data_IF_922993076037
#
_entry.id   IF_922993076037
#
_cell.length_a   1.000
_cell.length_b   1.000
_cell.length_c   1.000
_cell.angle_alpha   90.00
_cell.angle_beta   90.00
_cell.angle_gamma   90.00
#
_symmetry.space_group_name_H-M   'P 1'
#
loop_
_entity.id
_entity.type
_entity.pdbx_description
1 polymer ?
#
# COMPACT_ATOMS: atom_id res chain seq x y z
N UNK A 1 10.20 7.22 -0.35
CA UNK A 1 10.87 5.69 -1.64
C UNK A 1 10.69 5.99 -2.54
N UNK A 2 11.04 5.64 -3.93
CA UNK A 2 10.20 5.08 -4.79
C UNK A 2 10.39 3.72 -5.31
N UNK A 3 9.20 3.09 -6.11
CA UNK A 3 9.21 1.78 -6.40
C UNK A 3 11.02 1.13 -6.68
N UNK A 4 11.31 1.57 -7.49
CA UNK A 4 12.53 1.10 -7.98
C UNK A 4 13.43 1.36 -6.79
N UNK A 5 13.86 2.06 -6.06
CA UNK A 5 14.48 2.04 -4.31
C UNK A 5 14.25 0.97 -3.79
N UNK A 6 12.79 0.67 -3.22
CA UNK A 6 12.13 -0.59 -2.38
C UNK A 6 12.26 -1.80 -3.54
N UNK A 7 12.66 -1.94 -4.86
CA UNK A 7 12.95 -3.16 -5.48
C UNK A 7 14.06 -2.99 -5.38
N UNK A 8 15.55 -2.47 -4.67
CA UNK A 8 16.65 -2.30 -4.81
C UNK A 8 16.89 -2.86 -3.27
N UNK A 9 16.07 -1.91 -2.27
CA UNK A 9 15.96 -2.42 -0.99
C UNK A 9 16.13 -3.70 -0.56
N UNK A 10 14.66 -4.14 -1.24
CA UNK A 10 13.85 -5.93 -1.16
C UNK A 10 14.78 -7.05 -1.84
N UNK A 11 15.62 -6.61 -2.96
CA UNK A 11 16.87 -7.12 -4.19
C UNK A 11 15.60 -8.39 -4.68
N UNK A 12 14.16 -7.36 -4.88
CA UNK A 12 13.31 -8.32 -6.01
C UNK A 12 13.43 -7.23 -7.33
N UNK A 13 12.43 -7.54 -8.29
CA UNK A 13 12.61 -7.14 -9.04
C UNK A 13 11.10 -6.01 -8.95
N UNK A 14 11.08 -4.47 -9.42
CA UNK A 14 10.17 -3.43 -9.66
C UNK A 14 8.84 -4.51 -9.70
N UNK A 15 8.33 -5.34 -11.03
CA UNK A 15 7.48 -5.99 -10.36
C UNK A 15 6.49 -6.28 -9.53
N UNK A 16 7.26 -7.22 -8.65
CA UNK A 16 7.31 -7.45 -7.43
C UNK A 16 6.57 -6.86 -6.41
N UNK A 17 7.14 -5.42 -6.45
CA UNK A 17 7.12 -4.94 -5.20
C UNK A 17 5.51 -4.17 -5.83
N UNK A 18 5.34 -3.77 -6.68
CA UNK A 18 3.63 -3.94 -7.13
C UNK A 18 2.72 -4.65 -6.86
N UNK A 19 3.42 -6.04 -6.86
CA UNK A 19 2.62 -7.05 -6.46
C UNK A 19 2.04 -7.06 -4.76
N UNK A 20 3.49 -6.71 -4.08
CA UNK A 20 3.66 -6.27 -2.73
C UNK A 20 2.15 -5.17 -2.64
N UNK A 21 2.14 -4.43 -3.24
CA UNK A 21 1.23 -3.21 -3.02
C UNK A 21 -0.36 -3.28 -3.40
N UNK A 22 -0.42 -4.72 -4.53
CA UNK A 22 -1.85 -4.92 -4.52
C UNK A 22 -2.62 -6.02 -3.26
N UNK A 23 -1.07 -6.52 -3.01
CA UNK A 23 -1.16 -7.58 -1.72
C UNK A 23 -1.80 -7.19 -0.67
N UNK A 24 -1.85 -5.53 -0.52
CA UNK A 24 -1.43 -4.57 0.67
C UNK A 24 -0.61 -4.91 1.48
N UNK A 25 0.52 -5.44 1.00
CA UNK A 25 1.54 -5.42 2.28
C UNK A 25 2.80 -4.04 1.96
N UNK A 26 2.65 -3.06 1.30
CA UNK A 26 2.82 -1.78 1.20
C UNK A 26 1.71 -1.16 0.68
N UNK A 27 1.91 0.42 1.29
CA UNK A 27 1.04 1.72 1.33
C UNK A 27 2.00 1.99 -0.08
N UNK A 28 0.36 2.65 -0.76
CA UNK A 28 0.77 3.42 -1.94
C UNK A 28 0.48 4.76 -1.35
N UNK A 29 1.43 5.66 -1.39
CA UNK A 29 1.28 7.23 -1.25
C UNK A 29 1.52 8.08 -2.40
N UNK A 30 0.24 8.79 -2.93
CA UNK A 30 0.32 9.30 -4.13
C UNK A 30 0.58 11.03 -4.04
N UNK A 31 1.95 11.54 -4.28
CA UNK A 31 1.95 12.89 -3.29
C UNK A 31 1.51 13.75 -4.82
N UNK A 32 1.38 12.96 -6.09
CA UNK A 32 0.55 13.54 -7.39
C UNK A 32 0.34 12.18 -8.37
N UNK A 33 -0.45 12.90 -9.09
CA UNK A 33 -0.98 11.75 -9.95
C UNK A 33 0.29 10.51 -10.83
N UNK A 34 0.70 11.14 -11.01
CA UNK A 34 2.37 10.32 -11.87
C UNK A 34 3.54 10.18 -10.87
N UNK A 35 3.62 9.85 -9.55
CA UNK A 35 4.62 9.45 -8.94
C UNK A 35 4.06 8.88 -7.41
N UNK A 36 4.29 7.78 -7.46
CA UNK A 36 4.37 6.86 -6.50
C UNK A 36 5.40 6.51 -5.51
N UNK A 37 5.07 6.94 -4.12
CA UNK A 37 5.75 6.84 -3.13
C UNK A 37 5.34 5.81 -1.92
N UNK A 38 5.88 5.28 -1.47
CA UNK A 38 6.32 4.06 -0.35
C UNK A 38 6.93 4.19 0.82
N UNK A 39 6.50 4.21 2.14
CA UNK A 39 7.21 4.20 3.41
C UNK A 39 8.90 3.64 3.66
N UNK A 40 9.52 4.43 4.12
CA UNK A 40 10.58 3.43 3.88
C UNK A 40 10.78 2.22 5.50
N UNK A 41 9.63 2.93 6.46
CA UNK A 41 9.42 1.86 7.65
C UNK A 41 8.65 0.65 6.93
N UNK A 42 7.83 0.53 6.49
CA UNK A 42 6.97 0.09 5.94
C UNK A 42 7.83 -1.47 5.01
N UNK A 43 8.62 -1.05 3.59
CA UNK A 43 9.57 -1.60 3.17
C UNK A 43 10.79 -2.60 3.89
N UNK A 44 11.04 -1.75 5.46
CA UNK A 44 11.84 -1.66 6.16
C UNK A 44 11.28 -3.38 6.64
N UNK A 45 10.18 -3.25 7.38
CA UNK A 45 9.40 -4.31 8.11
C UNK A 45 8.90 -5.58 7.68
N UNK A 46 8.85 -5.05 6.00
CA UNK A 46 8.35 -6.25 5.06
C UNK A 46 9.79 -7.36 4.31
N UNK A 47 10.94 -6.46 4.80
CA UNK A 47 12.55 -6.97 4.52
C UNK A 47 12.80 -7.92 6.04
N UNK A 48 12.40 -7.72 6.80
CA UNK A 48 12.31 -7.88 8.15
C UNK A 48 11.37 -9.53 8.25
N UNK A 49 10.72 -9.49 7.68
CA UNK A 49 9.10 -9.96 7.95
C UNK A 49 9.96 -11.45 6.42
N UNK A 50 10.54 -10.89 5.39
CA UNK A 50 10.61 -11.85 4.25
C UNK A 50 11.58 -13.01 4.83
N UNK A 51 12.41 -12.15 5.86
CA UNK A 51 13.62 -13.37 6.67
C UNK A 51 13.11 -13.93 7.57
N UNK A 52 11.98 -14.19 7.95
CA UNK A 52 10.93 -15.18 8.83
C UNK A 52 10.61 -16.34 7.83
N UNK A 53 10.69 -17.49 8.12
CA UNK A 53 10.54 -18.31 7.41
C UNK A 53 8.86 -19.03 7.56
N UNK A 54 8.16 -18.83 8.31
CA UNK A 54 6.54 -18.46 8.32
C UNK A 54 6.18 -17.77 8.26
N UNK A 55 6.60 -16.46 7.59
CA UNK A 55 6.05 -15.37 6.75
C UNK A 55 5.81 -16.01 5.33
N UNK A 56 6.39 -16.75 4.86
CA UNK A 56 5.84 -17.03 3.27
C UNK A 56 5.34 -18.75 3.30
N UNK A 57 3.82 -18.31 3.81
CA UNK A 57 2.70 -19.41 3.49
C UNK A 57 2.41 -19.80 1.84
N UNK A 58 2.27 -21.21 2.08
CA UNK A 58 1.75 -21.77 0.44
C UNK A 58 0.66 -20.77 -0.01
N UNK A 59 -0.43 -20.17 0.62
CA UNK A 59 -1.05 -19.24 0.50
C UNK A 59 -0.83 -17.57 0.01
N UNK A 60 0.04 -17.17 0.80
CA UNK A 60 0.60 -16.36 -0.01
C UNK A 60 1.80 -15.84 -0.97
N UNK A 61 2.26 -17.53 -1.16
CA UNK A 61 3.04 -17.32 -2.37
C UNK A 61 2.08 -17.53 -3.72
N UNK A 62 0.86 -18.49 -3.40
CA UNK A 62 -0.13 -18.49 -4.71
C UNK A 62 -0.71 -16.95 -5.21
N UNK A 63 -1.40 -16.43 -3.52
CA UNK A 63 -1.34 -14.75 -4.02
C UNK A 63 -0.40 -13.69 -4.60
N UNK A 64 0.98 -14.13 -4.57
CA UNK A 64 1.87 -13.07 -4.92
C UNK A 64 2.17 -13.50 -6.16
N UNK A 65 1.62 -14.82 -7.03
CA UNK A 65 1.56 -15.39 -8.27
C UNK A 65 0.40 -14.89 -9.06
N UNK A 66 -0.40 -15.08 -8.39
CA UNK A 66 -1.91 -14.37 -9.20
C UNK A 66 -1.52 -12.67 -8.78
N UNK A 67 -1.40 -11.94 -8.24
CA UNK A 67 -1.06 -10.34 -7.93
C UNK A 67 -0.01 -10.20 -9.86
N UNK A 68 1.31 -11.20 -9.61
CA UNK A 68 1.99 -11.08 -10.46
C UNK A 68 1.80 -11.09 -12.00
N UNK A 69 0.64 -12.50 -12.45
CA UNK A 69 -0.18 -12.84 -13.54
C UNK A 69 -0.94 -11.74 -13.95
N UNK A 70 -1.63 -11.07 -12.79
CA UNK A 70 -2.62 -9.79 -13.99
C UNK A 70 -2.00 -8.57 -14.22
N UNK A 71 -2.57 -8.68 -15.20
CA UNK A 71 -2.13 -7.79 -16.74
C UNK A 71 -2.36 -5.93 -16.21
N UNK A 72 -1.21 -5.77 -15.90
CA UNK A 72 -1.25 -3.76 -15.34
C UNK A 72 -1.23 -3.29 -16.77
N UNK A 73 -2.36 -3.96 -17.38
CA UNK A 73 -3.11 -3.13 -18.71
C UNK A 73 -3.96 -2.12 -18.80
N UNK A 74 -3.41 -0.93 -19.28
CA UNK A 74 -4.64 0.11 -19.77
C UNK A 74 -5.81 0.35 -19.34
N UNK A 75 -6.22 1.28 -18.45
CA UNK A 75 -7.28 2.09 -17.97
C UNK A 75 -8.29 1.77 -17.51
N UNK A 76 -8.63 2.32 -16.16
CA UNK A 76 -9.71 2.37 -15.85
C UNK A 76 -10.16 1.19 -14.80
N UNK A 77 -9.91 1.54 -13.72
CA UNK A 77 -10.72 0.52 -12.55
C UNK A 77 -10.00 0.43 -11.00
N UNK A 78 -10.77 0.78 -10.02
CA UNK A 78 -11.49 1.82 -9.42
C UNK A 78 -10.76 2.45 -7.91
N UNK A 79 -10.70 3.66 -8.25
CA UNK A 79 -10.64 4.89 -7.24
C UNK A 79 -10.69 4.00 -5.97
N UNK A 80 -9.77 3.39 -5.10
CA UNK A 80 -9.91 3.56 -3.68
C UNK A 80 -9.84 4.97 -3.28
N UNK A 81 -10.94 5.31 -3.34
CA UNK A 81 -10.94 6.91 -2.27
C UNK A 81 -10.96 6.93 -1.18
N UNK A 82 -10.16 7.83 -0.57
CA UNK A 82 -10.35 7.75 0.91
C UNK A 82 -11.50 7.23 1.72
N UNK A 83 -10.54 6.60 2.96
CA UNK A 83 -11.36 6.47 4.57
C UNK A 83 -11.06 8.15 5.14
N UNK A 84 -11.87 9.22 4.49
CA UNK A 84 -12.46 10.11 5.09
C UNK A 84 -12.51 10.00 6.57
N UNK A 85 -12.24 9.70 7.62
CA UNK A 85 -12.10 9.90 8.54
C UNK A 85 -13.26 10.81 9.20
N UNK A 86 -14.69 11.06 9.50
CA UNK A 86 -15.58 12.21 9.27
C UNK A 86 -15.67 11.90 10.89
N UNK A 87 -14.49 12.08 11.54
CA UNK A 87 -14.65 12.91 12.98
C UNK A 87 -15.45 13.86 12.85
N UNK A 88 -16.77 13.80 13.14
CA UNK A 88 -17.63 14.51 13.51
C UNK A 88 -17.65 14.71 15.34
N UNK A 89 -16.84 15.79 15.64
CA UNK A 89 -16.60 16.41 16.68
C UNK A 89 -17.90 17.77 16.41
N UNK A 90 -19.07 17.26 17.07
CA UNK A 90 -20.24 18.52 17.37
C UNK A 90 -20.11 19.56 17.74
N UNK A 91 -19.77 20.75 17.19
CA UNK A 91 -19.86 22.47 17.60
C UNK A 91 -21.01 22.73 18.34
N UNK A 92 -21.84 22.27 19.35
CA UNK A 92 -22.78 22.68 19.80
C UNK A 92 -22.69 24.05 20.30
N UNK A 93 -22.60 24.95 20.16
CA UNK A 93 -22.51 26.29 20.56
C UNK A 93 -23.67 26.51 21.45
N UNK A 94 -24.56 26.13 22.69
CA UNK A 94 -24.98 27.06 23.21
C UNK A 94 -24.62 28.35 24.51
N UNK A 95 -24.42 29.31 23.13
CA UNK A 95 -24.65 31.02 24.24
C UNK A 95 -25.92 31.41 23.91
N UNK A 96 -27.00 31.68 25.14
CA UNK A 96 -27.89 32.51 24.63
C UNK A 96 -28.45 32.45 25.92
N UNK A 97 -29.13 33.26 27.18
CA UNK A 97 -30.05 34.06 27.09
C UNK A 97 -30.51 32.80 28.93
N UNK A 98 -30.79 33.57 30.16
CA UNK A 98 -31.63 34.34 30.70
C UNK A 98 -31.07 34.30 32.14
#
# INVERSE_FOLDING_TARGET
MTPGQAAAALRVHRNTVYAYIEMGLLTERRPSPQRIMLDAAEVAALHASMRDPEYWTPGRVTELAAARARPRGTGTGPRISAHTVRSSRARTAGRGRE
#
